data_IF_040853745519
#
_entry.id   IF_040853745519
#
_cell.length_a   1.000
_cell.length_b   1.000
_cell.length_c   1.000
_cell.angle_alpha   90.00
_cell.angle_beta   90.00
_cell.angle_gamma   90.00
#
_symmetry.space_group_name_H-M   'P 1'
#
loop_
_entity.id
_entity.type
_entity.pdbx_description
1 polymer ?
#
# COMPACT_ATOMS: atom_id res chain seq x y z
N UNK A 1 8.62 15.72 14.91
CA UNK A 1 7.17 15.12 14.26
C UNK A 1 7.85 14.78 12.81
N UNK A 2 7.68 13.11 12.36
CA UNK A 2 7.81 12.51 11.19
C UNK A 2 6.70 11.83 10.75
N UNK A 3 5.75 12.20 10.12
CA UNK A 3 5.13 10.83 9.45
C UNK A 3 6.15 9.27 8.52
N UNK A 4 5.58 8.54 9.41
CA UNK A 4 6.82 7.11 8.39
C UNK A 4 5.80 6.08 8.04
N UNK A 5 4.33 5.94 7.91
CA UNK A 5 3.72 5.31 7.38
C UNK A 5 2.55 6.05 6.97
N UNK A 6 2.48 5.92 5.60
CA UNK A 6 1.07 6.82 5.20
C UNK A 6 -0.38 5.75 4.55
N UNK A 7 -1.51 5.61 4.17
CA UNK A 7 -2.06 4.88 3.68
C UNK A 7 -3.00 5.25 2.65
N UNK A 8 -3.40 4.06 1.62
CA UNK A 8 -3.77 3.69 0.54
C UNK A 8 -4.90 2.63 0.70
N UNK A 9 -6.28 3.31 0.01
CA UNK A 9 -7.72 1.95 0.07
C UNK A 9 -6.99 1.08 -1.53
N UNK A 10 -6.98 0.03 -1.78
CA UNK A 10 -6.77 -1.11 -2.71
C UNK A 10 -8.25 -1.72 -2.79
N UNK A 11 -8.84 -2.52 -3.80
CA UNK A 11 -9.44 -3.62 -4.26
C UNK A 11 -8.92 -4.76 -3.42
N UNK A 12 -7.80 -5.17 -3.76
CA UNK A 12 -6.81 -6.22 -3.64
C UNK A 12 -5.40 -6.32 -3.31
N UNK A 13 -5.63 -5.86 -2.05
CA UNK A 13 -4.01 -6.02 -1.72
C UNK A 13 -2.87 -6.18 -2.30
N UNK A 14 -3.38 -7.59 -2.57
CA UNK A 14 -2.34 -8.49 -3.39
C UNK A 14 -2.05 -8.20 -4.33
N UNK A 15 -2.95 -7.59 -5.44
CA UNK A 15 -2.72 -7.27 -6.42
C UNK A 15 -2.05 -6.28 -6.99
N UNK A 16 -2.34 -5.38 -5.76
CA UNK A 16 -1.98 -3.69 -5.85
C UNK A 16 -0.12 -4.06 -5.32
N UNK A 17 0.04 -5.04 -4.52
CA UNK A 17 1.39 -5.13 -3.97
C UNK A 17 2.51 -5.26 -5.53
N UNK A 18 1.51 -6.21 -6.32
CA UNK A 18 2.72 -6.61 -7.60
C UNK A 18 2.83 -5.75 -8.42
N UNK A 19 1.27 -5.16 -8.20
CA UNK A 19 1.51 -3.33 -9.55
C UNK A 19 2.82 -2.32 -9.06
N UNK A 20 2.77 -2.20 -7.04
CA UNK A 20 3.47 -1.37 -6.83
C UNK A 20 5.22 -1.52 -7.15
N UNK A 21 4.99 -2.84 -7.35
CA UNK A 21 6.53 -3.54 -7.08
C UNK A 21 6.91 -3.74 -8.48
N UNK A 22 6.19 -4.53 -9.20
CA UNK A 22 7.01 -4.61 -10.89
C UNK A 22 6.80 -3.75 -11.76
N UNK A 23 5.62 -2.83 -11.64
CA UNK A 23 5.14 -1.88 -12.70
C UNK A 23 5.92 -0.57 -12.12
N UNK A 24 5.36 -0.15 -10.74
CA UNK A 24 5.59 1.00 -10.39
C UNK A 24 7.41 1.11 -9.46
N UNK A 25 7.82 0.16 -9.63
CA UNK A 25 9.31 0.07 -9.08
C UNK A 25 9.16 0.54 -7.41
N UNK A 26 8.46 0.41 -6.90
CA UNK A 26 8.88 0.45 -5.04
C UNK A 26 9.36 -0.72 -4.59
N UNK A 27 9.75 -1.06 -3.19
CA UNK A 27 10.21 -2.13 -3.20
C UNK A 27 9.30 -2.64 -1.68
N UNK A 28 9.46 -4.00 -1.76
CA UNK A 28 9.19 -4.66 -0.41
C UNK A 28 9.39 -4.06 1.07
N UNK A 29 8.21 -3.71 1.96
CA UNK A 29 8.41 -3.38 3.11
C UNK A 29 8.33 -4.34 4.01
N UNK A 30 7.29 -4.80 3.68
CA UNK A 30 6.42 -6.30 4.20
C UNK A 30 5.03 -6.64 3.31
N UNK A 31 5.13 -8.26 3.52
CA UNK A 31 4.46 -8.76 2.82
C UNK A 31 3.72 -9.99 3.22
N UNK A 32 2.53 -10.10 3.61
CA UNK A 32 1.62 -11.03 4.63
C UNK A 32 0.28 -11.55 4.06
N UNK A 33 -0.04 -11.84 2.64
CA UNK A 33 -0.31 -12.25 2.30
C UNK A 33 -2.26 -12.66 2.84
N UNK A 34 -2.03 -13.89 3.88
CA UNK A 34 -2.95 -14.33 4.66
C UNK A 34 -3.23 -13.44 5.60
N UNK A 35 -2.64 -12.25 6.31
CA UNK A 35 -3.69 -11.05 6.67
C UNK A 35 -3.60 -9.80 6.03
N UNK A 36 -3.79 -10.14 4.68
CA UNK A 36 -4.13 -9.06 3.72
C UNK A 36 -3.07 -7.76 3.92
N UNK A 37 -1.77 -7.74 4.14
CA UNK A 37 -0.72 -6.87 4.89
C UNK A 37 -0.09 -6.54 3.25
N UNK A 38 0.11 -5.49 3.03
CA UNK A 38 0.96 -5.10 1.92
C UNK A 38 1.29 -3.54 1.91
N UNK A 39 3.18 -3.39 1.97
CA UNK A 39 3.67 -2.28 2.79
C UNK A 39 4.68 -2.26 1.56
N UNK A 40 4.92 -1.14 0.68
CA UNK A 40 6.07 -1.00 -0.18
C UNK A 40 6.53 0.72 0.71
N UNK A 41 7.68 0.24 -0.25
CA UNK A 41 8.27 1.55 0.12
C UNK A 41 9.51 2.06 -0.84
N UNK A 42 9.75 3.47 -1.26
CA UNK A 42 10.60 4.14 -2.17
C UNK A 42 11.60 3.55 -2.48
N UNK A 43 12.19 2.92 -4.00
CA UNK A 43 13.00 2.41 -3.85
C UNK A 43 14.07 3.73 -4.00
N UNK A 44 13.57 4.40 -3.94
CA UNK A 44 14.90 6.03 -4.30
C UNK A 44 15.39 6.56 -2.82
N UNK A 45 14.22 6.42 -1.75
CA UNK A 45 14.19 6.67 -0.43
C UNK A 45 13.91 5.39 0.49
N UNK A 46 15.00 4.64 0.88
CA UNK A 46 14.52 3.10 1.57
C UNK A 46 14.34 3.05 2.80
N UNK A 47 14.70 4.59 3.81
CA UNK A 47 14.46 4.82 4.98
C UNK A 47 13.29 6.39 4.99
N UNK A 48 12.97 6.33 3.91
CA UNK A 48 12.05 7.04 3.64
C UNK A 48 10.51 6.97 4.64
N UNK A 49 8.97 7.48 3.86
CA UNK A 49 7.73 7.31 4.17
C UNK A 49 7.11 5.79 3.45
N UNK A 50 6.93 4.74 4.54
CA UNK A 50 6.31 3.64 4.08
C UNK A 50 4.54 4.04 3.44
N UNK A 51 4.23 2.98 2.25
CA UNK A 51 3.08 3.16 2.03
C UNK A 51 2.42 1.86 2.07
N UNK A 52 1.42 1.35 2.81
CA UNK A 52 0.33 0.56 3.10
C UNK A 52 -0.68 0.33 2.16
N UNK A 53 -1.15 -0.55 1.37
CA UNK A 53 -2.27 -0.78 0.53
C UNK A 53 -2.92 -1.62 1.49
N UNK A 54 -4.09 -0.78 2.04
CA UNK A 54 -5.30 -0.77 2.81
C UNK A 54 -6.01 -1.91 2.16
N UNK A 55 -6.84 -3.02 2.36
CA UNK A 55 -8.12 -3.63 2.21
C UNK A 55 -9.41 -2.22 1.63
N UNK A 56 -9.83 -2.34 0.91
CA UNK A 56 -10.85 -1.66 0.94
C UNK A 56 -12.51 -1.73 1.29
N UNK A 57 -12.33 -2.50 2.72
CA UNK A 57 -13.45 -3.01 3.46
C UNK A 57 -13.99 -1.55 4.19
N UNK A 58 -13.44 -0.47 4.51
CA UNK A 58 -14.63 0.46 5.03
C UNK A 58 -15.24 1.15 3.88
N UNK A 59 -16.79 0.82 4.27
CA UNK A 59 -17.69 2.19 3.53
C UNK A 59 -17.41 3.68 3.52
N UNK A 60 -16.66 4.11 4.03
CA UNK A 60 -16.47 5.69 3.88
C UNK A 60 -15.16 5.30 3.28
N UNK A 61 -14.04 4.91 2.58
CA UNK A 61 -13.01 4.61 1.72
C UNK A 61 -13.75 4.00 0.51
N UNK A 62 -15.16 3.24 0.63
CA UNK A 62 -15.88 2.90 -0.88
C UNK A 62 -15.97 3.96 -1.25
N UNK A 63 -16.96 5.23 -0.46
CA UNK A 63 -17.70 6.31 -0.82
C UNK A 63 -16.74 7.08 -1.60
N UNK A 64 -15.80 7.08 -1.28
CA UNK A 64 -14.19 8.60 -2.40
C UNK A 64 -13.60 7.64 -2.98
N UNK A 65 -13.75 6.48 -3.52
CA UNK A 65 -13.31 5.84 -4.40
C UNK A 65 -14.25 5.60 -5.77
N UNK A 66 -15.44 5.73 -5.69
CA UNK A 66 -16.67 5.67 -6.65
C UNK A 66 -16.35 6.67 -7.91
N UNK A 67 -15.70 7.68 -7.83
CA UNK A 67 -15.42 8.08 -9.21
C UNK A 67 -13.97 8.79 -9.89
#
# INVERSE_FOLDING_TARGET
>A
MKVLLTGIFVNDPIKAFRFYTEILGFKEKAFVPDANLAIVISSEDPDGTSLILEPNTSPVAKSYQLD
#
